data_IF_853567681198
#
_entry.id   IF_853567681198
#
_cell.length_a   1.000
_cell.length_b   1.000
_cell.length_c   1.000
_cell.angle_alpha   90.00
_cell.angle_beta   90.00
_cell.angle_gamma   90.00
#
_symmetry.space_group_name_H-M   'P 1'
#
loop_
_entity.id
_entity.type
_entity.pdbx_description
1 polymer ?
#
# COMPACT_ATOMS: atom_id res chain seq x y z
N UNK A 1 6.53 -2.52 -23.68
CA UNK A 1 5.00 -3.09 -23.57
C UNK A 1 4.21 -3.43 -25.17
N UNK A 2 4.50 -2.23 -26.26
CA UNK A 2 3.95 -2.81 -27.34
C UNK A 2 4.03 -4.34 -28.12
N UNK A 3 5.08 -4.82 -27.84
CA UNK A 3 5.57 -6.08 -28.47
C UNK A 3 4.95 -7.47 -28.03
N UNK A 4 4.39 -7.08 -27.10
CA UNK A 4 3.54 -8.67 -26.27
C UNK A 4 2.33 -8.81 -26.08
N UNK A 5 1.80 -7.60 -27.59
CA UNK A 5 -0.16 -7.86 -27.27
C UNK A 5 -0.87 -7.28 -26.36
N UNK A 6 -0.26 -6.54 -25.34
CA UNK A 6 -1.05 -6.53 -24.08
C UNK A 6 -2.18 -5.01 -24.36
N UNK A 7 -3.04 -5.25 -23.78
CA UNK A 7 -3.80 -4.00 -23.99
C UNK A 7 -3.32 -2.97 -23.19
N UNK A 8 -3.05 -1.67 -23.51
CA UNK A 8 -3.14 -0.40 -22.74
C UNK A 8 -4.46 -0.34 -21.55
N UNK A 9 -4.01 -0.65 -20.40
CA UNK A 9 -5.24 -0.53 -19.78
C UNK A 9 -5.26 -1.45 -18.11
N UNK A 10 -4.54 -2.54 -18.49
CA UNK A 10 -4.19 -3.70 -16.91
C UNK A 10 -3.52 -3.19 -15.94
N UNK A 11 -4.12 -2.38 -15.03
CA UNK A 11 -3.50 -1.52 -14.46
C UNK A 11 -3.65 -2.20 -13.03
N UNK A 12 -2.80 -1.88 -11.61
CA UNK A 12 -3.37 -2.42 -10.73
C UNK A 12 -2.77 -3.94 -10.15
N UNK A 13 -2.87 -4.59 -9.27
CA UNK A 13 -2.44 -6.17 -8.99
C UNK A 13 -2.91 -7.21 -10.24
N UNK A 14 -3.67 -6.72 -10.99
CA UNK A 14 -3.70 -7.71 -12.21
C UNK A 14 -2.39 -7.54 -13.21
N UNK A 15 -2.01 -6.56 -13.22
CA UNK A 15 -0.36 -6.16 -13.78
C UNK A 15 0.52 -7.05 -13.38
N UNK A 16 0.77 -7.24 -12.55
CA UNK A 16 1.58 -8.35 -12.15
C UNK A 16 1.60 -9.51 -12.81
N UNK A 17 0.10 -10.01 -12.42
CA UNK A 17 -0.19 -11.75 -12.56
C UNK A 17 -0.25 -12.08 -14.00
N UNK A 18 -0.53 -11.14 -14.81
CA UNK A 18 -1.10 -10.98 -16.14
C UNK A 18 0.10 -10.60 -17.07
N UNK A 19 1.10 -9.75 -17.08
CA UNK A 19 1.62 -8.91 -17.91
C UNK A 19 3.19 -10.06 -17.32
N UNK A 20 3.42 -10.32 -16.37
CA UNK A 20 4.43 -10.46 -15.53
C UNK A 20 4.55 -12.20 -16.42
N UNK A 21 3.60 -12.58 -15.97
CA UNK A 21 3.62 -14.57 -16.46
C UNK A 21 3.54 -14.38 -18.13
N UNK A 22 2.86 -13.48 -18.68
CA UNK A 22 3.25 -13.66 -20.23
C UNK A 22 4.70 -13.70 -20.71
N UNK A 23 5.27 -12.31 -19.91
CA UNK A 23 6.79 -11.69 -20.30
C UNK A 23 7.54 -13.51 -19.70
N UNK A 24 7.43 -13.50 -18.42
CA UNK A 24 8.30 -14.66 -18.04
C UNK A 24 8.31 -16.00 -18.78
N UNK A 25 6.94 -16.50 -19.77
CA UNK A 25 6.66 -17.55 -20.70
C UNK A 25 7.79 -17.47 -21.87
N UNK A 26 7.85 -16.16 -22.28
CA UNK A 26 8.73 -16.39 -22.96
C UNK A 26 9.89 -15.98 -23.18
N UNK A 27 10.86 -16.60 -22.03
CA UNK A 27 12.25 -16.10 -21.52
C UNK A 27 12.67 -17.84 -21.96
N UNK A 28 13.72 -17.64 -23.04
CA UNK A 28 14.34 -18.88 -23.27
C UNK A 28 15.28 -19.41 -22.51
N UNK A 29 15.63 -20.76 -22.32
CA UNK A 29 14.86 -22.08 -23.31
C UNK A 29 13.33 -22.30 -22.78
N UNK A 30 12.37 -22.27 -23.99
CA UNK A 30 11.26 -22.39 -23.69
C UNK A 30 11.23 -23.93 -23.30
N UNK A 31 10.19 -24.25 -22.86
CA UNK A 31 9.21 -23.99 -21.50
C UNK A 31 9.75 -23.58 -20.44
N UNK A 32 10.82 -24.02 -20.16
CA UNK A 32 12.20 -24.64 -18.88
C UNK A 32 12.58 -23.40 -17.80
N UNK A 33 13.30 -22.21 -19.32
CA UNK A 33 13.64 -21.02 -18.71
C UNK A 33 12.26 -20.09 -17.88
N UNK A 34 11.24 -20.11 -19.03
CA UNK A 34 10.04 -19.10 -18.06
C UNK A 34 9.15 -19.99 -16.67
N UNK A 35 9.58 -21.33 -16.28
CA UNK A 35 8.62 -22.09 -15.38
C UNK A 35 10.25 -22.22 -14.36
N UNK A 36 10.98 -21.84 -14.26
CA UNK A 36 12.51 -21.83 -13.35
C UNK A 36 12.38 -20.19 -12.53
N UNK A 37 12.25 -19.28 -13.67
CA UNK A 37 12.45 -17.93 -13.45
C UNK A 37 11.15 -17.72 -12.86
N UNK A 38 9.98 -17.90 -13.57
CA UNK A 38 8.56 -17.42 -12.52
C UNK A 38 8.00 -18.07 -11.87
N UNK A 39 8.75 -19.53 -11.88
CA UNK A 39 8.51 -19.90 -10.04
C UNK A 39 9.01 -19.53 -9.08
N UNK A 40 10.82 -19.02 -9.60
CA UNK A 40 11.63 -18.39 -8.99
C UNK A 40 10.69 -16.78 -7.90
N UNK A 41 10.56 -16.02 -9.02
CA UNK A 41 10.23 -14.86 -8.42
C UNK A 41 8.50 -14.63 -8.04
N UNK A 42 7.79 -15.43 -8.34
CA UNK A 42 6.42 -15.63 -7.45
C UNK A 42 7.04 -16.01 -5.95
N UNK A 43 7.59 -17.15 -5.61
CA UNK A 43 8.02 -18.03 -4.43
C UNK A 43 8.74 -16.42 -3.65
N UNK A 44 10.02 -15.54 -4.43
CA UNK A 44 9.80 -14.32 -3.35
C UNK A 44 9.29 -13.54 -3.46
N UNK A 45 8.34 -13.20 -4.36
CA UNK A 45 7.29 -12.19 -4.11
C UNK A 45 6.21 -12.81 -2.94
N UNK A 46 5.74 -13.62 -2.60
CA UNK A 46 5.10 -14.78 -1.84
C UNK A 46 5.54 -14.39 -0.51
N UNK A 47 7.02 -14.61 -0.54
CA UNK A 47 8.05 -14.04 0.99
C UNK A 47 7.82 -13.05 1.38
N UNK A 48 8.03 -11.94 0.05
CA UNK A 48 7.83 -10.65 0.40
C UNK A 48 6.74 -10.11 0.83
N UNK A 49 5.49 -10.56 0.27
CA UNK A 49 4.18 -10.07 0.50
C UNK A 49 3.83 -10.71 2.15
N UNK A 50 4.49 -11.89 2.30
CA UNK A 50 4.04 -12.32 3.69
C UNK A 50 4.99 -11.29 4.89
N UNK A 51 6.51 -11.09 4.73
CA UNK A 51 6.78 -10.01 5.52
C UNK A 51 5.76 -9.03 5.48
N UNK A 52 5.54 -8.36 4.55
CA UNK A 52 4.76 -7.22 4.74
C UNK A 52 3.60 -7.13 5.35
N UNK A 53 2.94 -8.19 5.23
CA UNK A 53 1.52 -8.21 5.83
C UNK A 53 1.74 -8.24 7.08
N UNK A 54 3.27 -8.68 7.69
CA UNK A 54 2.87 -9.44 9.63
C UNK A 54 3.60 -8.02 9.83
N UNK A 55 4.40 -7.08 9.07
CA UNK A 55 5.08 -5.42 9.14
C UNK A 55 3.19 -4.99 9.67
N UNK A 56 2.16 -5.17 8.46
CA UNK A 56 1.04 -4.13 8.76
C UNK A 56 0.76 -4.47 9.28
N UNK A 57 0.10 -5.90 10.20
CA UNK A 57 -0.71 -6.06 10.95
C UNK A 57 -0.09 -6.14 12.50
N UNK A 58 1.60 -6.05 12.51
CA UNK A 58 2.11 -5.61 14.04
C UNK A 58 1.78 -3.45 14.49
N UNK A 59 1.08 -3.07 13.45
CA UNK A 59 0.82 -1.67 13.80
C UNK A 59 -0.55 -1.84 14.54
N UNK A 60 -1.80 -2.55 14.11
CA UNK A 60 -3.08 -2.34 15.17
C UNK A 60 -3.09 -2.88 15.82
N UNK A 61 -1.96 -4.00 16.03
CA UNK A 61 -1.98 -4.69 16.62
C UNK A 61 -1.41 -4.49 18.16
N UNK A 62 0.10 -3.57 17.82
CA UNK A 62 0.44 -2.49 19.12
C UNK A 62 -0.62 -1.97 19.51
N UNK A 63 -0.94 -1.27 18.95
CA UNK A 63 -2.14 -0.11 19.32
C UNK A 63 -3.49 -0.98 20.17
N UNK A 64 -3.65 -1.75 19.73
CA UNK A 64 -4.75 -2.84 20.71
C UNK A 64 -4.06 -3.19 22.38
N UNK A 65 -2.82 -3.29 21.96
CA UNK A 65 -2.38 -3.82 23.21
C UNK A 65 -2.42 -2.36 24.18
N UNK A 66 -1.45 -1.59 23.52
CA UNK A 66 -1.17 -0.12 24.39
C UNK A 66 -2.46 0.49 24.74
N UNK A 67 -3.47 0.63 23.66
CA UNK A 67 -4.35 1.31 23.95
C UNK A 67 -5.77 0.84 24.49
N UNK A 68 -5.81 -0.41 24.31
CA UNK A 68 -6.72 -1.51 24.85
C UNK A 68 -6.59 -2.56 25.64
N UNK A 69 -5.55 -2.63 26.32
CA UNK A 69 -4.82 -3.57 27.19
C UNK A 69 -4.89 -5.02 26.68
N UNK A 70 -5.37 -5.37 25.84
CA UNK A 70 -5.64 -6.54 24.87
C UNK A 70 -3.77 -6.86 25.07
N UNK A 71 -4.03 -8.76 25.75
CA UNK A 71 -2.70 -9.32 24.83
C UNK A 71 -2.80 -9.20 23.89
N UNK A 72 -1.10 -9.48 23.63
CA UNK A 72 -0.70 -9.56 21.93
C UNK A 72 -1.37 -10.80 20.94
N UNK A 73 -1.40 -11.78 21.44
CA UNK A 73 -1.79 -13.05 20.89
C UNK A 73 -3.50 -12.66 20.42
N UNK A 74 -4.33 -12.42 21.50
CA UNK A 74 -5.58 -11.34 21.08
C UNK A 74 -5.74 -10.76 20.15
N UNK A 75 -5.24 -9.75 20.34
CA UNK A 75 -4.94 -8.92 19.15
C UNK A 75 -4.67 -9.07 18.06
N UNK A 76 -3.77 -10.08 17.64
CA UNK A 76 -3.17 -10.31 16.47
C UNK A 76 -3.73 -11.58 15.60
N UNK A 77 -4.59 -12.48 16.36
CA UNK A 77 -5.57 -13.65 16.18
C UNK A 77 -6.92 -12.72 15.65
N UNK A 78 -7.63 -11.17 16.56
CA UNK A 78 -8.55 -11.06 16.05
C UNK A 78 -8.30 -9.85 15.08
N UNK A 79 -7.23 -9.21 14.94
CA UNK A 79 -6.91 -8.35 13.91
C UNK A 79 -6.91 -9.53 12.43
N UNK A 80 -5.62 -10.33 12.60
CA UNK A 80 -5.76 -11.15 11.58
C UNK A 80 -6.90 -11.99 11.21
N UNK A 81 -8.18 -12.67 12.06
CA UNK A 81 -9.02 -13.02 11.33
C UNK A 81 -9.96 -11.95 10.36
N UNK A 82 -10.26 -10.34 11.26
CA UNK A 82 -11.01 -9.64 10.77
C UNK A 82 -9.82 -9.25 9.15
N UNK A 83 -8.80 -9.42 8.81
CA UNK A 83 -8.23 -8.92 8.10
C UNK A 83 -8.63 -9.76 6.83
N UNK A 84 -8.29 -11.53 7.30
CA UNK A 84 -9.08 -12.19 6.46
C UNK A 84 -10.29 -12.84 5.98
N UNK A 85 -10.98 -12.86 6.68
CA UNK A 85 -12.69 -12.02 6.20
C UNK A 85 -12.68 -11.09 5.25
N UNK A 86 -11.76 -10.06 5.27
CA UNK A 86 -12.00 -9.20 4.55
C UNK A 86 -11.35 -9.23 2.82
N UNK A 87 -10.35 -10.25 2.95
CA UNK A 87 -9.63 -11.04 1.66
C UNK A 87 -10.52 -11.87 1.37
N UNK A 88 -11.34 -12.46 1.76
CA UNK A 88 -12.40 -13.59 1.07
C UNK A 88 -12.91 -13.35 0.18
N UNK A 89 -13.91 -11.84 0.47
CA UNK A 89 -14.82 -11.06 -1.04
C UNK A 89 -13.85 -10.31 -1.71
N UNK A 90 -12.78 -9.91 -1.34
CA UNK A 90 -11.77 -9.42 -2.03
C UNK A 90 -10.80 -10.48 -3.53
N UNK A 91 -10.90 -11.55 -2.87
CA UNK A 91 -10.20 -12.91 -4.26
C UNK A 91 -11.25 -13.30 -4.88
N UNK A 92 -12.92 -13.23 -4.07
CA UNK A 92 -13.89 -13.18 -5.67
C UNK A 92 -14.24 -12.53 -6.23
N UNK A 93 -13.81 -11.47 -5.97
CA UNK A 93 -14.23 -10.37 -6.73
C UNK A 93 -13.19 -10.27 -8.09
N UNK A 94 -11.98 -11.49 -8.50
CA UNK A 94 -11.33 -11.73 -9.20
C UNK A 94 -12.34 -12.70 -10.19
N UNK A 95 -13.48 -12.31 -10.49
CA UNK A 95 -14.44 -13.19 -11.87
C UNK A 95 -15.28 -14.54 -11.18
N UNK A 96 -15.15 -14.84 -9.57
CA UNK A 96 -15.84 -15.65 -8.84
C UNK A 96 -17.35 -15.51 -8.99
N UNK A 97 -17.61 -14.12 -8.81
CA UNK A 97 -18.74 -13.86 -8.00
C UNK A 97 -19.07 -12.13 -8.84
N UNK A 98 -20.33 -12.24 -9.53
CA UNK A 98 -20.30 -11.25 -10.48
C UNK A 98 -20.57 -9.91 -9.82
N UNK A 99 -21.52 -9.95 -8.92
CA UNK A 99 -21.10 -8.66 -8.00
C UNK A 99 -20.68 -8.18 -7.46
N UNK A 100 -19.44 -8.88 -7.22
CA UNK A 100 -17.50 -8.54 -6.37
C UNK A 100 -17.04 -7.98 -7.84
N UNK A 101 -17.32 -8.62 -9.06
CA UNK A 101 -16.78 -8.46 -9.70
C UNK A 101 -16.84 -6.87 -10.77
N UNK A 102 -18.29 -6.67 -10.37
CA UNK A 102 -19.04 -5.11 -10.27
C UNK A 102 -19.48 -4.26 -9.61
N UNK A 103 -19.23 -3.16 -8.94
CA UNK A 103 -20.05 -3.46 -7.14
C UNK A 103 -21.35 -2.14 -8.22
N UNK A 104 -21.91 -2.37 -8.02
CA UNK A 104 -23.49 -1.56 -8.28
C UNK A 104 -23.48 -0.17 -7.67
N UNK A 105 -23.30 0.63 -8.36
CA UNK A 105 -23.18 2.09 -8.14
C UNK A 105 -21.27 2.40 -8.27
N UNK A 106 -20.40 1.89 -8.57
CA UNK A 106 -19.25 2.06 -7.87
C UNK A 106 -18.35 1.97 -9.69
N UNK A 107 -18.86 0.59 -10.06
CA UNK A 107 -18.28 -0.02 -11.70
C UNK A 107 -17.28 -0.19 -11.65
N UNK A 108 -16.94 -0.63 -10.44
CA UNK A 108 -15.48 -1.59 -10.46
C UNK A 108 -15.23 -2.63 -9.31
N UNK A 109 -14.46 -3.05 -9.20
CA UNK A 109 -14.69 -4.73 -8.39
C UNK A 109 -14.11 -4.32 -7.01
N UNK A 110 -14.45 -5.76 -5.95
CA UNK A 110 -14.47 -4.80 -4.74
C UNK A 110 -13.06 -4.75 -4.22
N UNK A 111 -12.11 -5.66 -4.71
CA UNK A 111 -10.34 -5.15 -4.24
C UNK A 111 -9.70 -4.12 -5.12
N UNK A 112 -10.38 -3.28 -6.19
CA UNK A 112 -10.12 -2.07 -6.81
C UNK A 112 -10.62 -0.98 -5.60
N UNK A 113 -12.16 -1.16 -5.62
CA UNK A 113 -12.26 -0.47 -4.47
C UNK A 113 -11.74 -0.28 -3.49
N UNK A 114 -11.47 -1.37 -2.26
CA UNK A 114 -10.67 -1.32 -1.26
C UNK A 114 -9.25 -0.57 -1.20
N UNK A 115 -8.50 -1.11 -2.55
CA UNK A 115 -7.18 -0.46 -2.82
C UNK A 115 -7.30 0.86 -2.95
N UNK A 116 -8.48 1.66 -3.89
CA UNK A 116 -8.70 2.45 -4.01
C UNK A 116 -8.70 3.48 -2.77
N UNK A 117 -9.87 3.20 -1.69
CA UNK A 117 -9.77 3.49 -0.71
C UNK A 117 -8.90 3.90 0.33
N UNK A 118 -8.31 2.54 0.74
CA UNK A 118 -7.27 2.19 1.94
C UNK A 118 -6.19 2.43 0.96
N UNK A 119 -5.65 2.31 0.32
CA UNK A 119 -4.29 2.27 -0.77
C UNK A 119 -3.93 3.53 -1.01
N UNK A 120 -5.04 4.09 -1.83
CA UNK A 120 -4.86 5.57 -2.47
C UNK A 120 -5.33 7.08 -1.35
N UNK A 121 -6.25 7.21 -1.52
CA UNK A 121 -7.28 7.60 -0.21
C UNK A 121 -6.49 7.75 1.39
N UNK A 122 -7.01 7.16 1.80
CA UNK A 122 -6.24 6.68 3.48
C UNK A 122 -5.17 6.77 3.28
N UNK A 123 -3.98 6.80 2.66
CA UNK A 123 -2.54 7.01 2.53
C UNK A 123 -2.31 8.40 2.36
N UNK A 124 -2.89 8.93 1.34
CA UNK A 124 -2.56 10.31 1.00
C UNK A 124 -2.72 11.22 2.56
N UNK A 125 -3.86 11.14 2.81
CA UNK A 125 -4.78 12.06 3.75
C UNK A 125 -4.31 11.14 5.25
N UNK A 126 -3.48 10.18 5.61
CA UNK A 126 -2.28 10.06 6.58
C UNK A 126 -1.60 10.43 6.55
N UNK A 127 -0.56 10.44 5.51
CA UNK A 127 0.60 11.59 5.00
C UNK A 127 0.52 12.67 5.48
N UNK A 128 -1.08 13.15 4.71
CA UNK A 128 -1.02 14.92 5.12
C UNK A 128 -1.02 15.21 6.63
N UNK A 129 -2.32 13.83 7.45
CA UNK A 129 -1.96 14.00 8.90
C UNK A 129 -0.68 14.14 9.75
N UNK A 130 0.04 13.53 9.40
CA UNK A 130 1.67 12.92 10.21
C UNK A 130 2.28 14.03 10.08
N UNK A 131 2.49 14.49 8.61
CA UNK A 131 3.45 15.65 8.13
C UNK A 131 2.63 17.21 8.88
N UNK A 132 1.65 17.13 8.83
CA UNK A 132 0.80 18.01 9.87
C UNK A 132 1.50 18.17 11.39
N UNK A 133 0.94 16.68 11.39
CA UNK A 133 1.03 16.48 13.38
C UNK A 133 3.27 16.95 13.73
N UNK A 134 3.57 16.34 12.75
CA UNK A 134 5.41 16.37 13.16
C UNK A 134 5.44 18.34 12.44
N UNK A 135 5.02 19.03 12.14
CA UNK A 135 5.38 20.17 11.43
C UNK A 135 5.00 21.39 12.35
N UNK A 136 3.65 20.98 13.03
CA UNK A 136 2.88 22.27 13.73
C UNK A 136 2.78 21.98 15.34
N UNK A 137 2.11 20.04 15.60
CA UNK A 137 1.41 19.99 16.70
C UNK A 137 2.73 19.66 17.60
N UNK A 138 3.37 18.97 17.18
CA UNK A 138 5.13 17.82 17.90
C UNK A 138 6.10 18.87 17.70
N UNK A 139 5.81 19.54 16.68
CA UNK A 139 7.34 20.43 16.20
C UNK A 139 8.20 19.78 15.71
N UNK A 140 8.88 20.68 14.48
CA UNK A 140 10.36 20.29 13.60
C UNK A 140 11.28 19.99 14.39
N UNK A 141 11.43 20.84 15.85
CA UNK A 141 12.55 20.79 16.77
C UNK A 141 12.25 19.58 17.70
N UNK A 142 11.46 19.64 18.32
CA UNK A 142 11.30 18.15 19.61
C UNK A 142 11.71 16.98 18.55
N UNK A 143 10.92 17.20 17.03
CA UNK A 143 11.32 15.82 16.09
C UNK A 143 12.81 15.55 15.87
N UNK A 144 13.59 16.36 15.40
CA UNK A 144 14.92 16.43 15.25
C UNK A 144 15.67 15.84 15.99
N UNK A 145 15.11 16.75 17.63
CA UNK A 145 16.27 15.82 19.33
C UNK A 145 16.34 14.59 19.25
N UNK A 146 14.76 14.03 18.94
CA UNK A 146 14.88 12.87 19.09
C UNK A 146 15.74 11.86 17.73
N UNK A 147 16.03 12.42 16.74
CA UNK A 147 16.92 11.86 15.82
C UNK A 147 18.35 12.20 16.35
N UNK A 148 18.88 13.34 17.24
CA UNK A 148 19.76 13.38 17.74
C UNK A 148 20.40 12.25 19.37
N UNK A 149 18.93 11.89 19.06
CA UNK A 149 19.64 10.91 20.32
C UNK A 149 20.33 9.77 19.98
N UNK A 150 21.99 9.41 21.40
CA UNK A 150 23.10 8.78 21.12
C UNK A 150 24.03 9.46 19.93
N UNK A 151 24.38 10.81 20.11
CA UNK A 151 25.29 11.46 19.53
C UNK A 151 25.26 11.56 18.23
N UNK A 152 24.34 11.22 17.26
CA UNK A 152 23.65 11.62 15.94
C UNK A 152 23.85 12.82 15.66
N UNK A 153 24.73 13.31 14.60
CA UNK A 153 24.65 15.12 14.22
C UNK A 153 23.23 14.74 13.15
N UNK A 154 22.24 15.55 13.04
CA UNK A 154 21.63 16.11 11.89
C UNK A 154 21.62 16.99 11.14
N UNK A 155 22.68 17.57 10.28
CA UNK A 155 23.72 18.46 9.32
C UNK A 155 22.23 19.01 8.51
N UNK A 156 21.27 18.41 8.56
CA UNK A 156 20.27 18.72 7.22
C UNK A 156 18.95 19.16 8.18
N UNK A 157 19.12 19.20 9.54
CA UNK A 157 17.66 19.52 10.23
C UNK A 157 17.10 20.78 9.71
N UNK A 158 17.55 21.72 9.36
CA UNK A 158 16.88 23.27 8.98
C UNK A 158 16.32 22.70 7.85
N UNK A 159 17.06 22.35 6.77
CA UNK A 159 16.47 21.59 5.71
C UNK A 159 15.19 20.89 5.72
N UNK A 160 15.38 19.90 6.13
CA UNK A 160 14.07 18.92 6.80
C UNK A 160 12.80 19.36 7.37
N UNK A 161 13.03 20.13 8.31
CA UNK A 161 12.31 21.22 9.53
C UNK A 161 11.42 22.14 8.06
N UNK A 162 12.32 22.40 7.39
CA UNK A 162 11.29 23.48 5.93
C UNK A 162 10.64 22.70 5.19
N UNK A 163 11.04 21.24 4.59
CA UNK A 163 10.86 20.49 3.61
C UNK A 163 8.98 19.83 4.50
N UNK A 164 9.15 19.45 5.28
CA UNK A 164 8.32 18.81 6.43
C UNK A 164 7.47 19.68 6.69
N UNK A 165 7.48 21.28 7.09
CA UNK A 165 6.62 22.48 7.63
C UNK A 165 5.68 22.32 6.77
N UNK A 166 6.24 22.84 4.96
CA UNK A 166 5.98 23.56 4.16
C UNK A 166 5.68 22.74 2.74
N UNK A 167 6.80 22.12 2.17
CA UNK A 167 6.49 21.26 1.10
C UNK A 167 6.00 20.10 0.76
N UNK A 168 6.27 19.06 1.97
CA UNK A 168 5.22 18.34 2.10
C UNK A 168 3.86 18.47 1.95
N UNK A 169 3.14 18.99 3.33
CA UNK A 169 1.87 19.48 3.22
C UNK A 169 1.21 19.73 2.09
N UNK A 170 2.26 20.56 1.51
CA UNK A 170 1.89 21.51 -0.03
C UNK A 170 1.59 20.59 -1.00
N UNK A 171 2.53 19.73 -1.17
CA UNK A 171 2.72 18.55 -2.15
C UNK A 171 1.71 17.69 -1.59
N UNK A 172 1.41 16.83 -0.68
CA UNK A 172 0.35 16.28 -0.77
C UNK A 172 -0.80 16.56 -0.40
N UNK A 173 -1.16 17.93 -0.57
CA UNK A 173 -2.43 18.76 -0.81
C UNK A 173 -2.51 18.44 -2.48
N UNK A 174 -1.50 19.37 -3.60
CA UNK A 174 -2.05 19.22 -4.35
C UNK A 174 -2.11 18.12 -5.15
N UNK A 175 -1.17 16.26 -4.45
CA UNK A 175 -1.52 14.93 -4.99
C UNK A 175 -3.45 14.61 -4.61
N UNK A 176 -3.74 15.15 -3.44
CA UNK A 176 -4.76 15.26 -2.83
C UNK A 176 -6.02 15.62 -3.71
N UNK A 177 -5.60 16.81 -3.91
CA UNK A 177 -6.94 17.10 -5.06
C UNK A 177 -6.88 17.07 -6.10
N UNK A 178 -6.09 16.50 -6.88
CA UNK A 178 -5.63 15.96 -8.79
C UNK A 178 -6.27 14.42 -7.99
N UNK A 179 -6.22 13.74 -7.17
CA UNK A 179 -6.97 12.53 -6.38
C UNK A 179 -8.26 12.95 -6.66
N UNK A 180 -8.78 13.97 -6.24
CA UNK A 180 -10.23 14.19 -6.12
C UNK A 180 -11.16 14.62 -6.90
N UNK A 181 -10.23 15.72 -7.73
CA UNK A 181 -10.41 16.10 -8.96
C UNK A 181 -10.90 14.97 -10.44
N UNK A 182 -9.87 14.17 -10.11
CA UNK A 182 -10.18 12.52 -11.42
C UNK A 182 -11.30 12.13 -10.72
N UNK A 183 -11.62 11.91 -9.52
CA UNK A 183 -12.98 11.28 -8.97
C UNK A 183 -14.56 12.41 -9.42
N UNK A 184 -14.50 13.75 -9.88
CA UNK A 184 -15.50 14.64 -10.02
C UNK A 184 -15.44 14.42 -11.18
N UNK A 185 -14.54 14.27 -12.25
CA UNK A 185 -14.64 14.62 -13.54
C UNK A 185 -14.47 13.39 -14.77
N UNK A 186 -15.21 12.18 -14.28
CA UNK A 186 -14.89 10.80 -14.64
C UNK A 186 -16.79 10.82 -14.22
#
# INVERSE_FOLDING_TARGET
>A
MFHAGLEPGVGGPGMVFVVLTSLLSSIPPAPWGGIVFGTGFFMLLGIAALTSSVSLLEVPTSWAVDERGWSRKRAAIMLGVIAFLLGIPSALANGAVPWLTNLPGVGTDFLTFLFTLFGQYSLVIGALLISLFVGWVWGVRAAGEEVEVNDGKFPLGRLWAFLIRFICPIAITAILLNLVWGLVGA
#
